data_IF_789906220800
#
_entry.id   IF_789906220800
#
_cell.length_a   1.000
_cell.length_b   1.000
_cell.length_c   1.000
_cell.angle_alpha   90.00
_cell.angle_beta   90.00
_cell.angle_gamma   90.00
#
_symmetry.space_group_name_H-M   'P 1'
#
loop_
_entity.id
_entity.type
_entity.pdbx_description
1 polymer ?
#
# COMPACT_ATOMS: atom_id res chain seq x y z
N UNK A 1 25.00 6.25 12.70
CA UNK A 1 25.64 6.33 14.12
C UNK A 1 27.25 6.58 13.92
N UNK A 2 27.75 6.82 12.78
CA UNK A 2 29.26 7.21 12.48
C UNK A 2 29.27 8.56 11.97
N UNK A 3 28.19 9.71 11.91
CA UNK A 3 28.26 11.04 11.48
C UNK A 3 29.74 11.69 12.24
N UNK A 4 29.81 11.64 13.27
CA UNK A 4 30.43 12.18 14.18
C UNK A 4 32.18 11.79 13.75
N UNK A 5 32.53 11.07 13.00
CA UNK A 5 33.67 10.35 12.59
C UNK A 5 34.57 11.01 11.43
N UNK A 6 33.99 12.49 12.26
CA UNK A 6 35.18 13.32 10.86
C UNK A 6 36.47 12.87 11.04
N UNK A 7 37.14 13.51 9.34
CA UNK A 7 38.83 13.62 9.40
C UNK A 7 39.25 14.24 10.61
N UNK A 8 39.14 14.98 11.10
CA UNK A 8 39.84 15.80 12.39
C UNK A 8 39.74 14.93 13.62
N UNK A 9 38.59 14.54 13.74
CA UNK A 9 38.25 13.38 14.92
C UNK A 9 38.95 12.36 15.06
N UNK A 10 39.44 11.76 13.32
CA UNK A 10 39.94 10.22 13.28
C UNK A 10 41.25 10.64 13.16
N UNK A 11 41.86 11.94 12.82
CA UNK A 11 42.94 11.90 13.31
C UNK A 11 43.69 12.64 14.12
N UNK A 12 43.00 12.97 15.30
CA UNK A 12 42.95 12.72 16.90
C UNK A 12 43.20 11.98 17.66
N UNK A 13 41.87 10.95 17.40
CA UNK A 13 42.60 9.39 17.71
C UNK A 13 43.82 8.95 17.18
N UNK A 14 44.16 9.00 15.98
CA UNK A 14 45.29 8.44 15.98
C UNK A 14 46.02 9.17 16.72
N UNK A 15 46.50 10.02 16.80
CA UNK A 15 47.66 11.55 17.65
C UNK A 15 47.47 10.63 19.30
N UNK A 16 46.48 10.32 19.52
CA UNK A 16 46.05 9.65 20.77
C UNK A 16 46.78 8.45 21.06
N UNK A 17 46.63 7.69 20.19
CA UNK A 17 47.02 5.86 20.14
C UNK A 17 48.80 6.09 19.89
N UNK A 18 49.41 7.46 19.73
CA UNK A 18 50.64 7.30 19.02
C UNK A 18 51.42 7.64 20.25
N UNK A 19 52.59 6.98 21.16
CA UNK A 19 53.25 6.63 22.40
C UNK A 19 54.54 7.66 21.39
N UNK A 20 54.48 8.33 20.22
CA UNK A 20 55.83 8.77 20.04
C UNK A 20 55.80 10.60 19.65
N UNK A 21 56.82 11.28 20.08
CA UNK A 21 56.78 13.17 19.98
C UNK A 21 56.46 13.50 18.74
N UNK A 22 56.12 13.64 18.28
CA UNK A 22 55.90 13.96 16.90
C UNK A 22 55.70 15.40 16.84
N UNK A 23 56.44 16.48 15.52
CA UNK A 23 55.39 17.51 15.28
C UNK A 23 54.45 17.28 14.75
N UNK A 24 52.89 18.06 15.47
CA UNK A 24 52.05 18.09 14.91
C UNK A 24 51.31 19.24 14.62
N UNK A 25 52.46 20.11 14.16
CA UNK A 25 51.70 21.22 13.36
C UNK A 25 51.08 21.18 12.52
N UNK A 26 50.70 22.14 11.23
CA UNK A 26 50.11 21.83 9.67
C UNK A 26 51.18 21.73 9.06
N UNK A 27 51.36 20.89 8.03
CA UNK A 27 52.50 20.60 7.24
C UNK A 27 53.77 19.56 7.62
N UNK A 28 53.08 19.07 8.91
CA UNK A 28 54.42 18.17 9.51
C UNK A 28 54.33 16.62 8.62
N UNK A 29 55.38 15.90 8.50
CA UNK A 29 55.69 14.54 8.30
C UNK A 29 54.33 14.24 9.09
N UNK A 30 53.95 14.12 10.09
CA UNK A 30 52.85 13.38 10.79
C UNK A 30 51.18 13.71 10.35
N UNK A 31 51.52 14.91 10.30
CA UNK A 31 49.91 15.63 9.79
C UNK A 31 49.66 15.09 7.96
N UNK A 32 50.81 15.15 7.32
CA UNK A 32 50.31 15.12 5.91
C UNK A 32 50.31 13.60 5.32
N UNK A 33 50.92 12.66 6.53
CA UNK A 33 50.86 11.24 6.55
C UNK A 33 49.20 10.51 6.85
N UNK A 34 48.59 11.34 8.28
CA UNK A 34 47.45 10.98 9.25
C UNK A 34 47.06 11.82 8.46
N UNK A 35 46.25 12.50 7.75
CA UNK A 35 45.41 13.08 7.04
C UNK A 35 44.33 12.74 6.41
N UNK A 36 45.28 12.23 4.97
CA UNK A 36 44.56 11.52 4.25
C UNK A 36 44.08 10.14 4.77
N UNK A 37 44.82 9.45 5.35
CA UNK A 37 44.12 8.02 6.07
C UNK A 37 42.85 8.42 6.82
N UNK A 38 42.83 9.72 7.49
CA UNK A 38 41.72 9.85 8.86
C UNK A 38 40.66 10.24 7.80
N UNK A 39 40.81 10.49 6.29
CA UNK A 39 39.78 11.04 5.84
C UNK A 39 39.42 9.79 4.83
N UNK A 40 39.84 8.71 4.50
CA UNK A 40 39.38 7.81 3.54
C UNK A 40 38.98 6.73 4.78
N UNK A 41 39.51 6.75 6.13
CA UNK A 41 38.83 6.36 7.29
C UNK A 41 37.18 6.52 7.61
N UNK A 42 36.96 8.15 7.20
CA UNK A 42 35.79 8.90 7.44
C UNK A 42 35.00 7.97 6.59
N UNK A 43 35.29 7.97 5.44
CA UNK A 43 34.63 7.77 4.39
C UNK A 43 33.92 6.42 5.03
N UNK A 44 35.20 5.28 5.02
CA UNK A 44 34.91 4.49 5.67
C UNK A 44 33.75 4.07 6.65
N UNK A 45 34.07 4.68 7.59
CA UNK A 45 33.00 4.37 8.59
C UNK A 45 31.57 5.53 8.58
N UNK A 46 31.56 6.35 7.70
CA UNK A 46 30.44 6.51 6.63
C UNK A 46 29.84 5.44 6.06
N UNK A 47 30.43 4.58 5.08
CA UNK A 47 29.91 3.74 4.52
C UNK A 47 29.20 2.08 5.55
N UNK A 48 30.16 2.62 6.51
CA UNK A 48 29.13 1.65 7.89
C UNK A 48 27.44 1.72 8.20
N UNK A 49 27.46 3.26 8.40
CA UNK A 49 25.81 3.73 8.41
C UNK A 49 24.75 2.98 7.23
N UNK A 50 25.26 2.55 6.35
CA UNK A 50 24.60 1.98 5.20
C UNK A 50 24.71 0.49 5.51
N UNK A 51 24.90 -0.41 6.63
CA UNK A 51 25.05 -1.27 7.32
C UNK A 51 23.77 -1.84 7.75
N UNK A 52 23.31 -0.63 8.67
CA UNK A 52 22.16 -0.61 9.72
C UNK A 52 21.29 -0.97 8.71
N UNK A 53 20.36 -0.44 7.53
CA UNK A 53 18.92 -1.13 7.06
C UNK A 53 19.52 -2.16 6.44
N UNK A 54 20.40 -2.48 5.96
CA UNK A 54 20.75 -4.31 5.98
C UNK A 54 20.29 -5.24 6.80
N UNK A 55 20.86 -4.73 8.77
CA UNK A 55 21.06 -5.34 9.53
C UNK A 55 19.84 -5.62 9.86
N UNK A 56 18.69 -4.39 10.15
CA UNK A 56 17.52 -4.18 10.31
C UNK A 56 16.73 -3.14 9.86
N UNK A 57 15.87 -3.96 8.93
CA UNK A 57 15.01 -3.40 7.48
C UNK A 57 14.20 -2.49 8.43
N UNK A 58 13.63 -1.24 8.04
CA UNK A 58 12.28 -0.91 8.32
C UNK A 58 12.16 -0.56 6.74
N UNK A 59 11.09 0.60 7.02
CA UNK A 59 10.46 0.91 5.56
C UNK A 59 11.42 1.89 4.92
N UNK A 60 12.35 2.24 4.75
CA UNK A 60 13.43 3.05 4.41
C UNK A 60 14.28 2.16 3.93
N UNK A 61 14.01 1.14 4.11
CA UNK A 61 15.52 0.06 3.91
C UNK A 61 15.44 -0.32 2.13
N UNK A 62 14.44 -0.03 1.23
CA UNK A 62 14.42 -0.14 0.09
C UNK A 62 14.88 -1.52 -0.20
N UNK A 63 15.28 -1.71 -1.20
CA UNK A 63 15.52 -3.14 -1.47
C UNK A 63 16.16 -3.94 -0.28
N UNK A 64 16.83 -3.70 0.53
CA UNK A 64 16.79 -4.21 1.79
C UNK A 64 16.20 -5.22 2.50
N UNK A 65 14.67 -4.72 1.53
CA UNK A 65 13.61 -5.62 2.54
C UNK A 65 13.10 -6.46 1.77
N UNK A 66 13.60 -6.56 0.42
CA UNK A 66 13.03 -7.15 -1.03
C UNK A 66 14.32 -8.70 -0.09
N UNK A 67 15.34 -7.85 0.10
CA UNK A 67 16.52 -9.58 0.12
C UNK A 67 16.89 -9.90 1.36
N UNK A 68 15.82 -9.50 2.26
CA UNK A 68 15.32 -9.81 3.83
C UNK A 68 14.37 -11.28 3.87
N UNK A 69 13.19 -10.54 3.21
CA UNK A 69 12.15 -11.24 2.81
C UNK A 69 12.38 -12.38 1.96
N UNK A 70 12.77 -12.64 0.71
CA UNK A 70 13.70 -13.49 -0.12
C UNK A 70 14.24 -14.56 0.91
N UNK A 71 14.63 -14.21 2.24
CA UNK A 71 15.39 -15.47 3.19
C UNK A 71 14.33 -16.45 4.26
N UNK A 72 12.78 -15.61 3.59
CA UNK A 72 11.94 -16.37 4.19
C UNK A 72 11.11 -16.80 3.11
N UNK A 73 11.35 -16.62 1.74
CA UNK A 73 10.78 -17.20 0.79
C UNK A 73 9.10 -15.97 0.54
N UNK A 74 9.41 -15.02 0.85
CA UNK A 74 8.37 -13.85 0.97
C UNK A 74 9.29 -12.78 -0.26
N UNK A 75 8.21 -12.43 -1.22
CA UNK A 75 8.29 -12.46 -2.39
C UNK A 75 7.31 -10.69 -3.12
N UNK A 76 7.81 -10.12 -3.24
CA UNK A 76 7.24 -9.09 -3.21
C UNK A 76 5.81 -9.15 -4.26
N UNK A 77 4.90 -8.24 -4.04
CA UNK A 77 3.49 -8.58 -5.25
C UNK A 77 3.96 -7.84 -6.74
N UNK A 78 3.91 -8.21 -7.68
CA UNK A 78 3.82 -7.50 -8.58
C UNK A 78 3.05 -5.92 -9.43
N UNK A 79 3.30 -5.52 -9.28
CA UNK A 79 2.59 -4.49 -10.21
C UNK A 79 2.16 -4.87 -11.60
N UNK A 80 1.04 -4.65 -12.57
CA UNK A 80 0.47 -5.33 -13.60
C UNK A 80 0.29 -3.63 -13.82
N UNK A 81 0.22 -3.63 -15.72
CA UNK A 81 0.40 -2.34 -16.29
C UNK A 81 -1.11 -2.37 -16.82
N UNK A 82 -2.01 -1.48 -17.18
CA UNK A 82 -3.13 -1.13 -17.70
C UNK A 82 -2.82 -1.75 -19.24
N UNK A 83 -3.88 -2.18 -19.77
CA UNK A 83 -4.27 -2.84 -20.92
C UNK A 83 -5.46 -1.71 -21.93
N UNK A 84 -5.30 -1.89 -23.08
CA UNK A 84 -6.41 -1.02 -23.85
C UNK A 84 -6.38 -1.32 -25.28
N UNK A 85 -7.31 -1.10 -26.11
CA UNK A 85 -7.62 -0.48 -27.44
C UNK A 85 -7.96 0.73 -27.75
N UNK A 86 -6.46 1.32 -28.28
CA UNK A 86 -7.04 2.28 -29.54
C UNK A 86 -7.42 2.51 -30.61
N UNK A 87 -8.31 3.42 -31.07
CA UNK A 87 -8.78 3.52 -32.22
C UNK A 87 -8.22 5.11 -32.46
N UNK A 88 -7.57 4.25 -33.95
CA UNK A 88 -6.79 5.41 -34.51
C UNK A 88 -7.60 6.16 -35.93
N UNK A 89 -7.23 7.10 -35.92
CA UNK A 89 -8.11 7.70 -37.10
C UNK A 89 -6.61 8.70 -38.12
N UNK A 90 -6.94 8.19 -39.44
CA UNK A 90 -5.88 9.06 -39.93
C UNK A 90 -6.22 8.58 -41.74
N UNK A 91 -5.33 9.37 -42.23
CA UNK A 91 -5.35 9.03 -44.11
C UNK A 91 -4.72 8.01 -44.02
N UNK A 92 -5.15 6.92 -45.31
CA UNK A 92 -4.76 5.59 -45.57
C UNK A 92 -3.36 5.99 -45.76
N UNK A 93 -2.77 4.45 -45.47
CA UNK A 93 -1.08 4.43 -45.42
C UNK A 93 -0.26 5.03 -44.37
N UNK A 94 -0.99 5.62 -43.07
CA UNK A 94 -0.38 5.91 -41.78
C UNK A 94 0.19 4.33 -41.13
N UNK A 95 1.36 4.70 -40.98
CA UNK A 95 1.97 3.72 -40.68
C UNK A 95 2.31 3.87 -38.84
N UNK A 96 1.63 2.95 -38.07
CA UNK A 96 2.13 3.35 -36.67
C UNK A 96 3.01 1.97 -36.36
N UNK A 97 4.15 2.05 -35.55
CA UNK A 97 4.83 0.84 -35.45
C UNK A 97 4.20 0.72 -33.78
N UNK A 98 5.13 -0.71 -33.58
CA UNK A 98 4.89 -1.04 -32.20
C UNK A 98 5.91 -0.25 -31.37
N UNK A 99 5.43 0.83 -29.85
CA UNK A 99 6.68 1.42 -29.22
C UNK A 99 6.10 2.68 -29.59
N UNK A 100 4.70 2.88 -30.24
CA UNK A 100 4.12 4.28 -30.67
C UNK A 100 3.54 4.49 -29.36
N UNK A 101 3.97 5.93 -28.43
CA UNK A 101 3.27 6.45 -27.45
C UNK A 101 1.94 7.80 -27.38
N UNK A 102 1.22 7.27 -27.08
CA UNK A 102 0.13 8.03 -27.05
C UNK A 102 0.19 8.61 -25.32
N UNK A 103 -1.06 9.52 -25.60
CA UNK A 103 -0.94 10.71 -23.76
C UNK A 103 -2.24 10.72 -23.70
N UNK A 104 -2.58 10.84 -22.06
CA UNK A 104 -4.06 11.14 -21.94
C UNK A 104 -3.59 12.98 -21.40
N UNK A 105 -4.64 13.58 -21.70
CA UNK A 105 -4.49 14.95 -20.62
C UNK A 105 -3.94 15.76 -19.84
N UNK A 106 -3.91 14.17 -18.45
CA UNK A 106 -3.08 14.66 -17.45
C UNK A 106 -1.35 14.02 -17.76
N UNK A 107 -1.19 13.57 -18.75
CA UNK A 107 0.20 13.12 -19.24
C UNK A 107 0.46 11.99 -18.57
N UNK A 108 -0.38 10.60 -18.77
CA UNK A 108 -0.27 9.47 -18.45
C UNK A 108 -0.28 8.76 -20.11
N UNK A 109 0.95 8.24 -20.19
CA UNK A 109 1.58 7.67 -21.29
C UNK A 109 1.37 6.50 -21.73
N UNK A 110 0.87 5.99 -22.62
CA UNK A 110 0.33 4.20 -23.26
C UNK A 110 0.98 3.84 -24.31
N UNK A 111 1.55 2.78 -24.85
CA UNK A 111 2.64 2.90 -25.42
C UNK A 111 1.83 1.57 -26.40
N UNK A 112 1.91 1.13 -27.86
CA UNK A 112 1.42 0.44 -29.16
C UNK A 112 1.98 -0.93 -28.54
N UNK A 113 1.50 -2.11 -28.43
CA UNK A 113 2.26 -3.41 -28.51
C UNK A 113 2.41 -4.25 -30.06
N UNK A 114 1.68 -3.60 -30.63
CA UNK A 114 2.17 -4.05 -32.21
C UNK A 114 2.07 -2.92 -33.08
N UNK A 115 2.59 -2.76 -34.51
CA UNK A 115 2.41 -1.84 -35.36
C UNK A 115 1.07 -2.05 -36.05
N UNK A 116 0.60 -1.04 -36.80
CA UNK A 116 -0.77 -1.05 -37.30
C UNK A 116 -0.53 -0.16 -38.89
N UNK A 117 -1.28 -0.14 -39.76
CA UNK A 117 -1.68 0.73 -40.96
C UNK A 117 -3.01 0.89 -41.05
N UNK A 118 -3.28 2.00 -41.06
CA UNK A 118 -4.60 3.04 -41.57
C UNK A 118 -5.36 2.53 -42.75
N UNK A 119 -6.20 1.74 -42.88
CA UNK A 119 -6.47 0.86 -43.74
C UNK A 119 -7.43 2.14 -44.72
N UNK A 120 -8.56 1.85 -46.05
CA UNK A 120 -9.37 2.73 -46.61
C UNK A 120 -10.43 3.45 -45.81
N UNK A 121 -10.84 2.63 -44.41
CA UNK A 121 -11.83 3.11 -44.01
C UNK A 121 -11.60 4.09 -42.97
N UNK A 122 -10.09 4.40 -42.99
CA UNK A 122 -10.01 5.56 -42.20
C UNK A 122 -9.32 5.66 -40.82
N UNK A 123 -9.95 4.34 -40.59
CA UNK A 123 -9.61 3.92 -39.07
C UNK A 123 -8.55 2.51 -38.90
N UNK A 124 -8.21 2.40 -37.95
CA UNK A 124 -7.70 1.22 -37.04
C UNK A 124 -7.36 1.13 -35.95
N UNK A 125 -7.57 -0.27 -35.52
CA UNK A 125 -7.89 -0.38 -33.70
C UNK A 125 -5.96 -0.98 -33.70
N UNK A 126 -5.69 -0.63 -32.76
CA UNK A 126 -4.24 -1.65 -32.34
C UNK A 126 -4.05 -1.55 -30.22
N UNK A 127 -3.77 -2.32 -30.10
CA UNK A 127 -3.20 -2.83 -28.49
C UNK A 127 -2.15 -2.26 -28.01
N UNK A 128 -2.83 -1.23 -26.97
CA UNK A 128 -1.64 -0.81 -26.33
C UNK A 128 -1.78 -1.07 -24.99
N UNK A 129 -0.41 -0.34 -24.15
CA UNK A 129 -0.49 -0.95 -22.90
C UNK A 129 0.42 0.81 -21.95
N UNK A 130 -0.19 0.41 -20.73
CA UNK A 130 0.51 1.51 -20.03
C UNK A 130 2.21 1.84 -20.23
N UNK A 131 3.15 2.75 -20.08
CA UNK A 131 4.69 2.50 -20.00
C UNK A 131 5.07 2.38 -18.38
N UNK A 132 4.09 2.82 -17.70
CA UNK A 132 4.28 2.43 -16.47
C UNK A 132 3.40 1.47 -16.01
N UNK A 133 3.74 0.77 -14.33
CA UNK A 133 2.73 0.43 -13.57
C UNK A 133 1.57 1.17 -12.59
N UNK A 134 1.03 0.51 -12.33
CA UNK A 134 0.04 1.20 -11.53
C UNK A 134 -1.98 1.51 -11.35
N UNK A 135 -2.31 1.55 -10.72
CA UNK A 135 -3.87 1.52 -10.99
C UNK A 135 -4.42 3.04 -11.76
N UNK A 136 -3.06 3.79 -11.19
CA UNK A 136 -3.46 5.84 -11.87
C UNK A 136 -3.42 5.21 -13.27
N UNK A 137 -3.18 4.34 -14.36
CA UNK A 137 -3.19 4.14 -15.92
C UNK A 137 -4.99 3.63 -15.87
N UNK A 138 -5.62 3.08 -14.85
CA UNK A 138 -6.99 2.55 -15.57
C UNK A 138 -7.89 4.00 -15.32
N UNK A 139 -7.64 4.35 -16.96
CA UNK A 139 -8.60 5.64 -17.71
C UNK A 139 -9.63 5.54 -17.94
N UNK A 140 -10.83 6.00 -17.96
CA UNK A 140 -11.95 5.93 -18.60
C UNK A 140 -11.60 5.94 -20.06
N UNK A 141 -13.03 5.51 -20.70
CA UNK A 141 -12.86 5.89 -22.38
C UNK A 141 -13.01 7.30 -22.49
N UNK A 142 -12.27 7.23 -23.89
CA UNK A 142 -12.18 8.85 -24.58
C UNK A 142 -11.12 9.70 -23.78
N UNK A 143 -9.89 9.03 -22.89
CA UNK A 143 -9.38 9.87 -22.23
C UNK A 143 -7.32 9.79 -23.05
N UNK A 144 -7.37 9.20 -23.56
CA UNK A 144 -6.01 8.73 -24.38
C UNK A 144 -6.38 9.07 -25.93
N UNK A 145 -5.95 10.96 -25.72
CA UNK A 145 -6.48 11.70 -27.02
C UNK A 145 -5.40 12.38 -27.79
N UNK A 146 -4.20 12.10 -27.20
CA UNK A 146 -2.83 13.08 -28.26
C UNK A 146 -1.86 12.05 -28.29
N UNK A 147 -1.00 12.01 -29.04
CA UNK A 147 0.47 11.35 -29.64
C UNK A 147 1.53 12.19 -28.51
N UNK A 148 2.22 11.65 -28.10
CA UNK A 148 3.38 12.29 -27.64
C UNK A 148 4.81 12.44 -28.81
N UNK A 149 4.57 12.07 -29.60
CA UNK A 149 5.12 12.27 -30.81
C UNK A 149 3.94 12.59 -32.16
N UNK A 150 4.60 13.41 -33.15
CA UNK A 150 3.84 13.79 -34.30
C UNK A 150 3.75 12.37 -35.05
N UNK A 151 2.69 11.78 -35.32
CA UNK A 151 2.81 10.32 -36.38
C UNK A 151 2.11 11.32 -37.98
N UNK A 152 2.48 10.75 -38.66
CA UNK A 152 2.52 11.22 -40.17
C UNK A 152 1.06 10.67 -40.18
N UNK A 153 0.46 11.57 -40.51
CA UNK A 153 -1.09 10.98 -41.26
C UNK A 153 -2.23 10.53 -40.67
N UNK A 154 -1.71 10.77 -39.17
CA UNK A 154 -2.87 10.54 -38.56
C UNK A 154 -3.17 11.86 -37.60
N UNK A 155 -4.49 11.96 -37.54
CA UNK A 155 -5.52 12.95 -37.27
C UNK A 155 -5.68 12.78 -35.75
N UNK A 156 -6.33 11.62 -34.96
CA UNK A 156 -7.09 11.61 -33.44
C UNK A 156 -6.34 10.51 -33.01
N UNK A 157 -6.49 10.39 -31.95
CA UNK A 157 -6.14 8.55 -31.41
C UNK A 157 -7.47 8.78 -30.26
N UNK A 158 -8.14 7.74 -29.85
CA UNK A 158 -9.26 7.44 -29.06
C UNK A 158 -9.14 6.12 -28.19
N UNK A 159 -9.46 5.92 -27.38
CA UNK A 159 -9.84 4.46 -26.36
C UNK A 159 -11.42 4.89 -26.10
N UNK A 160 -12.28 3.57 -27.26
CA UNK A 160 -13.62 3.97 -27.26
C UNK A 160 -13.97 2.96 -25.77
N UNK A 161 -13.10 2.36 -24.90
CA UNK A 161 -13.53 1.15 -24.25
C UNK A 161 -12.45 2.03 -22.98
N UNK A 162 -12.77 2.18 -21.26
CA UNK A 162 -11.64 2.22 -20.16
C UNK A 162 -9.89 1.63 -20.87
N UNK A 163 -9.13 1.68 -20.47
CA UNK A 163 -7.63 0.89 -19.69
C UNK A 163 -7.92 0.54 -18.77
N UNK A 164 -7.61 -0.81 -18.10
CA UNK A 164 -8.24 -1.60 -17.12
C UNK A 164 -6.78 -2.68 -16.74
N UNK A 165 -6.82 -3.17 -16.01
CA UNK A 165 -5.80 -4.04 -15.13
C UNK A 165 -4.84 -3.83 -14.96
N UNK A 166 -5.12 -2.31 -14.58
CA UNK A 166 -3.19 -1.65 -14.17
C UNK A 166 -3.06 -1.96 -12.37
N UNK A 167 -2.07 -1.97 -12.04
CA UNK A 167 -2.11 -2.64 -10.32
C UNK A 167 -0.79 -1.99 -9.71
N UNK A 168 -0.50 -1.57 -8.90
CA UNK A 168 0.33 -0.30 -8.19
C UNK A 168 1.32 -2.11 -7.81
N UNK A 169 2.42 -1.98 -8.04
CA UNK A 169 3.66 -2.92 -6.86
C UNK A 169 3.18 -2.87 -5.46
N UNK A 170 3.58 -3.88 -4.76
CA UNK A 170 3.16 -3.76 -3.42
C UNK A 170 4.08 -2.34 -2.53
N UNK A 171 4.01 -1.83 -2.23
CA UNK A 171 5.00 -0.50 -1.28
C UNK A 171 6.09 -1.41 -0.84
N UNK A 172 6.79 -0.75 -0.27
CA UNK A 172 7.86 -0.98 0.79
C UNK A 172 7.07 -1.67 2.23
N UNK A 173 6.36 -0.64 3.29
CA UNK A 173 5.81 -0.44 4.28
C UNK A 173 4.92 -1.96 4.43
N UNK A 174 4.46 -2.43 2.84
CA UNK A 174 3.45 -3.54 3.01
C UNK A 174 4.48 -4.54 2.79
N UNK A 175 5.35 -4.85 2.48
CA UNK A 175 6.17 -5.69 2.45
C UNK A 175 6.83 -5.79 3.32
N UNK A 176 6.95 -4.75 4.28
CA UNK A 176 7.72 -4.97 5.52
C UNK A 176 6.73 -5.90 6.38
N UNK A 177 5.14 -5.50 6.35
CA UNK A 177 4.42 -5.36 7.45
C UNK A 177 4.52 -6.51 7.56
N UNK A 178 4.06 -7.45 5.93
CA UNK A 178 4.06 -8.96 5.88
C UNK A 178 5.25 -9.52 6.18
N UNK A 179 6.77 -9.45 6.32
CA UNK A 179 7.99 -9.65 7.08
C UNK A 179 7.68 -10.01 8.32
N UNK A 180 7.37 -8.53 8.56
CA UNK A 180 7.42 -8.68 10.01
C UNK A 180 6.11 -9.74 10.85
N UNK A 181 4.93 -9.59 10.50
CA UNK A 181 3.83 -10.53 10.88
C UNK A 181 4.30 -11.99 10.73
N UNK A 182 5.48 -12.32 9.56
CA UNK A 182 5.84 -13.50 9.68
C UNK A 182 6.80 -14.01 10.66
N UNK A 183 7.52 -13.10 11.24
CA UNK A 183 8.47 -12.91 12.40
C UNK A 183 7.97 -12.42 13.82
N UNK A 184 6.95 -12.13 14.44
CA UNK A 184 5.84 -11.36 14.83
C UNK A 184 5.09 -12.73 15.45
N UNK A 185 4.56 -13.41 14.32
CA UNK A 185 3.27 -14.33 14.70
C UNK A 185 3.24 -15.65 13.80
N UNK A 186 4.41 -16.19 14.05
CA UNK A 186 4.69 -17.38 13.34
C UNK A 186 3.63 -18.61 14.13
N UNK A 187 2.69 -18.89 12.95
CA UNK A 187 1.63 -20.02 12.93
C UNK A 187 2.59 -21.04 13.30
N UNK A 188 2.64 -22.20 14.28
CA UNK A 188 3.55 -22.92 14.68
C UNK A 188 2.53 -24.11 15.81
N UNK A 189 2.48 -25.00 15.85
CA UNK A 189 2.34 -26.19 16.69
C UNK A 189 0.71 -25.59 16.92
N UNK A 190 -0.27 -25.35 15.83
CA UNK A 190 -1.72 -24.99 16.50
C UNK A 190 -1.89 -23.65 17.32
N UNK A 191 -0.91 -22.50 17.44
CA UNK A 191 -1.21 -22.07 18.12
C UNK A 191 -2.24 -20.85 17.78
N UNK A 192 -2.84 -19.73 18.04
CA UNK A 192 -3.79 -19.04 17.77
C UNK A 192 -3.56 -18.19 16.13
N UNK A 193 -2.42 -17.67 15.34
CA UNK A 193 -1.90 -17.77 14.59
C UNK A 193 -2.35 -18.74 13.24
N UNK A 194 -2.12 -19.99 13.87
CA UNK A 194 -2.06 -20.97 13.26
C UNK A 194 -4.15 -20.57 12.49
N UNK A 195 -4.60 -20.69 13.31
CA UNK A 195 -5.78 -20.96 13.08
C UNK A 195 -6.11 -19.29 12.97
N UNK A 196 -5.83 -18.21 12.95
CA UNK A 196 -6.30 -17.41 12.03
C UNK A 196 -5.21 -17.36 10.69
N UNK A 197 -4.67 -17.64 10.07
CA UNK A 197 -3.62 -18.11 8.30
C UNK A 197 -4.74 -19.02 8.34
N UNK A 198 -5.09 -19.75 8.86
CA UNK A 198 -6.27 -21.26 8.21
C UNK A 198 -7.27 -20.96 7.94
N UNK A 199 -7.90 -20.06 8.75
CA UNK A 199 -9.17 -19.22 7.96
C UNK A 199 -8.64 -18.08 6.71
N UNK A 200 -7.67 -17.65 6.92
CA UNK A 200 -7.60 -16.75 5.98
C UNK A 200 -6.96 -17.11 4.86
N UNK A 201 -6.52 -18.48 4.59
CA UNK A 201 -6.43 -19.46 3.53
C UNK A 201 -7.80 -19.37 2.73
N UNK A 202 -8.66 -19.25 3.15
CA UNK A 202 -10.01 -19.81 2.06
C UNK A 202 -10.31 -18.71 1.75
N UNK A 203 -10.65 -18.56 0.18
CA UNK A 203 -11.26 -17.62 -0.31
C UNK A 203 -12.66 -17.24 -0.10
N UNK A 204 -12.50 -15.90 0.23
CA UNK A 204 -13.41 -15.37 0.49
C UNK A 204 -13.25 -14.01 2.13
N UNK A 205 -12.80 -14.93 2.76
CA UNK A 205 -12.42 -14.11 4.37
C UNK A 205 -10.97 -13.25 4.19
N UNK A 206 -11.49 -12.03 4.44
CA UNK A 206 -10.57 -10.77 4.82
C UNK A 206 -9.42 -10.42 6.11
N UNK A 207 -10.39 -11.30 6.78
CA UNK A 207 -10.33 -11.25 8.55
C UNK A 207 -10.45 -12.16 9.16
N UNK A 208 -9.08 -12.78 9.95
CA UNK A 208 -9.83 -13.88 11.22
C UNK A 208 -9.02 -13.27 12.52
N UNK A 209 -9.83 -14.02 13.82
CA UNK A 209 -9.75 -13.40 15.31
C UNK A 209 -9.68 -14.89 15.70
N UNK A 210 -7.89 -15.17 16.58
CA UNK A 210 -8.56 -16.74 17.14
C UNK A 210 -8.69 -15.94 18.85
N UNK A 211 -9.81 -16.62 19.50
CA UNK A 211 -9.59 -16.81 21.24
C UNK A 211 -9.50 -18.39 21.53
N UNK A 212 -8.53 -18.25 22.19
CA UNK A 212 -8.12 -19.10 22.80
C UNK A 212 -8.79 -19.46 24.13
N UNK A 213 -9.03 -20.32 24.73
CA UNK A 213 -9.72 -21.49 25.76
C UNK A 213 -11.04 -20.21 26.36
N UNK A 214 -11.77 -20.13 25.05
CA UNK A 214 -13.24 -19.31 25.29
C UNK A 214 -14.62 -19.98 26.22
N UNK A 215 -14.33 -20.94 25.51
CA UNK A 215 -15.39 -22.02 26.97
C UNK A 215 -14.82 -23.27 27.47
N UNK A 216 -13.35 -22.66 27.95
CA UNK A 216 -12.29 -23.62 28.95
C UNK A 216 -11.10 -24.55 28.32
N UNK A 217 -10.75 -25.43 28.88
CA UNK A 217 -9.42 -25.86 28.78
C UNK A 217 -9.68 -26.74 27.01
N UNK A 218 -8.86 -26.44 26.02
CA UNK A 218 -8.90 -27.32 24.77
C UNK A 218 -9.76 -27.05 23.81
N UNK A 219 -10.78 -25.21 24.16
CA UNK A 219 -11.49 -24.86 23.02
C UNK A 219 -10.78 -23.63 22.42
N UNK A 220 -11.21 -23.46 21.26
CA UNK A 220 -10.83 -22.47 20.55
C UNK A 220 -11.36 -21.96 19.66
N UNK A 221 -11.86 -20.76 19.56
CA UNK A 221 -13.04 -19.82 18.83
C UNK A 221 -11.97 -19.11 17.74
N UNK A 222 -12.79 -19.09 16.35
CA UNK A 222 -12.29 -18.67 15.44
C UNK A 222 -13.16 -17.43 14.49
N UNK A 223 -13.39 -16.28 14.83
CA UNK A 223 -13.99 -14.98 14.70
C UNK A 223 -13.65 -15.25 12.93
N UNK A 224 -14.45 -14.71 11.79
CA UNK A 224 -14.10 -14.29 10.46
C UNK A 224 -14.94 -13.59 10.21
N UNK A 225 -14.48 -12.96 9.43
CA UNK A 225 -14.76 -11.54 8.28
C UNK A 225 -14.74 -11.73 7.09
N UNK A 226 -15.42 -10.77 5.86
CA UNK A 226 -15.72 -10.72 4.76
C UNK A 226 -14.27 -9.93 4.27
N UNK A 227 -13.75 -10.30 3.23
CA UNK A 227 -12.85 -9.40 2.50
C UNK A 227 -13.06 -7.59 2.97
N UNK A 228 -14.31 -7.54 2.48
CA UNK A 228 -14.85 -6.35 3.06
C UNK A 228 -15.19 -5.77 4.64
N UNK A 229 -15.10 -6.95 5.29
CA UNK A 229 -14.80 -6.62 6.75
C UNK A 229 -16.87 -7.02 7.60
N UNK A 230 -16.64 -7.33 6.75
CA UNK A 230 -18.92 -7.58 7.40
C UNK A 230 -18.93 -9.25 7.74
N UNK A 231 -19.91 -9.42 8.24
CA UNK A 231 -20.21 -10.74 8.64
C UNK A 231 -20.14 -11.44 6.92
N UNK A 232 -19.95 -13.11 7.71
CA UNK A 232 -20.26 -13.80 5.84
C UNK A 232 -21.10 -14.55 6.15
N UNK A 233 -21.87 -15.41 5.09
CA UNK A 233 -23.29 -16.52 5.35
C UNK A 233 -22.54 -17.52 6.12
N UNK A 234 -23.40 -18.57 6.31
CA UNK A 234 -23.37 -20.14 7.11
C UNK A 234 -22.35 -20.87 6.57
N UNK A 235 -22.37 -20.95 5.02
CA UNK A 235 -21.83 -21.60 3.92
C UNK A 235 -20.11 -21.34 3.79
N UNK A 236 -19.51 -19.80 4.03
CA UNK A 236 -18.30 -19.87 4.32
C UNK A 236 -17.88 -20.32 5.79
N UNK A 237 -18.81 -19.63 7.04
CA UNK A 237 -18.09 -20.37 7.84
C UNK A 237 -17.84 -21.79 7.81
N UNK A 238 -18.93 -22.62 7.23
CA UNK A 238 -18.75 -24.58 7.37
C UNK A 238 -17.52 -24.78 6.47
N UNK A 239 -17.03 -24.03 5.32
CA UNK A 239 -16.01 -24.51 4.39
C UNK A 239 -14.97 -23.79 5.59
N UNK A 240 -14.85 -23.09 6.23
CA UNK A 240 -13.68 -22.35 7.05
C UNK A 240 -13.60 -23.31 8.06
N UNK A 241 -14.53 -24.03 8.57
CA UNK A 241 -14.88 -24.94 9.90
C UNK A 241 -13.99 -26.45 9.37
N UNK A 242 -14.50 -26.61 8.31
CA UNK A 242 -14.02 -28.09 7.37
C UNK A 242 -12.66 -27.66 7.45
N UNK A 243 -11.32 -26.98 6.96
CA UNK A 243 -10.89 -26.56 6.33
C UNK A 243 -9.58 -26.51 7.81
N UNK A 244 -10.27 -25.80 8.82
CA UNK A 244 -9.68 -26.11 9.60
C UNK A 244 -9.55 -27.55 10.65
N UNK A 245 -10.70 -28.05 10.51
CA UNK A 245 -10.64 -29.48 11.06
C UNK A 245 -9.57 -30.16 10.61
N UNK A 246 -8.98 -30.40 8.95
CA UNK A 246 -8.17 -30.94 8.51
C UNK A 246 -6.61 -30.77 9.02
N UNK A 247 -6.79 -29.43 9.31
CA UNK A 247 -5.45 -28.52 9.73
C UNK A 247 -4.46 -29.12 11.50
N UNK A 248 -5.76 -28.68 12.54
CA UNK A 248 -5.72 -28.81 13.72
C UNK A 248 -5.33 -29.44 14.72
N UNK A 249 -4.57 -29.31 15.75
CA UNK A 249 -4.24 -30.74 16.31
C UNK A 249 -5.03 -31.68 17.22
N UNK A 250 -4.94 -33.05 17.35
CA UNK A 250 -5.62 -33.57 18.04
C UNK A 250 -5.74 -33.34 19.65
N UNK A 251 -7.05 -32.99 19.68
CA UNK A 251 -7.63 -32.72 20.89
C UNK A 251 -7.78 -31.11 21.16
N UNK A 252 -7.50 -30.00 20.42
CA UNK A 252 -8.76 -28.84 20.40
C UNK A 252 -9.97 -29.27 19.27
N UNK A 253 -10.80 -28.38 20.49
CA UNK A 253 -11.99 -28.16 19.75
C UNK A 253 -12.64 -26.79 19.78
N UNK A 254 -12.38 -26.99 17.99
CA UNK A 254 -13.08 -25.31 17.52
C UNK A 254 -14.07 -25.27 17.20
N UNK A 255 -14.62 -23.67 17.36
CA UNK A 255 -15.56 -23.32 16.97
C UNK A 255 -15.65 -22.18 16.11
N UNK A 256 -15.46 -22.04 14.95
CA UNK A 256 -15.73 -20.87 13.92
C UNK A 256 -17.22 -20.26 13.64
N UNK A 257 -17.05 -18.94 14.10
CA UNK A 257 -18.46 -18.45 13.94
C UNK A 257 -18.28 -17.01 13.02
N UNK A 258 -19.08 -16.40 12.12
CA UNK A 258 -19.10 -15.04 12.17
C UNK A 258 -18.69 -14.11 12.74
N UNK A 259 -18.24 -12.81 12.44
CA UNK A 259 -18.01 -11.37 13.16
C UNK A 259 -19.68 -11.13 13.44
N UNK A 260 -20.09 -10.45 14.15
CA UNK A 260 -21.25 -9.82 14.38
C UNK A 260 -20.91 -8.18 13.62
N UNK A 261 -21.59 -7.64 12.76
CA UNK A 261 -22.28 -6.28 12.70
C UNK A 261 -22.68 -5.54 13.16
N UNK A 262 -21.69 -4.54 13.15
CA UNK A 262 -22.59 -3.16 14.09
C UNK A 262 -22.75 -2.08 12.86
N UNK A 263 -23.85 -1.99 13.11
CA UNK A 263 -24.36 -0.44 11.98
C UNK A 263 -24.01 0.47 12.20
N UNK A 264 -22.56 1.23 11.55
CA UNK A 264 -22.34 2.62 11.34
C UNK A 264 -22.69 3.47 10.12
N UNK A 265 -23.67 4.80 10.93
CA UNK A 265 -23.51 5.59 10.06
C UNK A 265 -23.19 6.60 10.47
N UNK A 266 -22.37 7.18 9.01
CA UNK A 266 -21.67 8.79 9.52
C UNK A 266 -22.13 10.06 8.46
N UNK A 267 -22.55 11.43 9.32
CA UNK A 267 -22.61 12.30 8.72
C UNK A 267 -22.21 13.68 8.73
N UNK A 268 -21.47 14.05 7.85
CA UNK A 268 -20.69 15.31 8.31
C UNK A 268 -20.95 16.53 7.42
N UNK A 269 -20.86 17.71 7.49
CA UNK A 269 -21.30 18.89 7.20
C UNK A 269 -19.89 20.07 7.27
N UNK A 270 -19.53 20.04 6.16
CA UNK A 270 -17.71 20.24 5.54
C UNK A 270 -18.15 22.01 5.22
N UNK A 271 -16.78 22.52 5.13
CA UNK A 271 -16.57 23.47 4.39
C UNK A 271 -15.46 23.10 3.34
N UNK A 272 -16.20 23.55 2.24
CA UNK A 272 -15.21 23.41 0.86
C UNK A 272 -14.29 23.73 0.21
N UNK A 273 -13.00 23.37 -0.10
CA UNK A 273 -11.85 24.34 -0.98
C UNK A 273 -12.53 24.84 -2.25
N UNK A 274 -12.32 25.93 -2.59
CA UNK A 274 -12.99 26.63 -3.93
C UNK A 274 -12.72 25.56 -5.36
N UNK A 275 -13.27 25.16 -6.00
CA UNK A 275 -13.57 24.42 -6.67
C UNK A 275 -13.59 22.81 -6.72
N UNK A 276 -14.05 22.00 -5.40
CA UNK A 276 -14.15 21.03 -5.01
C UNK A 276 -15.31 20.37 -4.99
N UNK A 277 -15.96 19.28 -5.29
CA UNK A 277 -16.93 18.78 -5.57
C UNK A 277 -17.62 17.78 -4.35
N UNK A 278 -18.42 18.50 -3.82
CA UNK A 278 -19.29 17.49 -2.04
C UNK A 278 -19.31 16.24 -2.92
N UNK A 279 -19.73 15.41 -4.31
CA UNK A 279 -19.57 14.19 -4.29
C UNK A 279 -18.61 13.45 -4.54
N UNK A 280 -17.33 14.44 -4.88
CA UNK A 280 -15.90 13.20 -4.84
C UNK A 280 -15.89 13.39 -3.02
N UNK A 281 -15.84 14.54 -3.03
CA UNK A 281 -15.28 14.73 -1.17
C UNK A 281 -15.92 13.44 -0.14
N UNK A 282 -17.10 13.15 -0.61
CA UNK A 282 -18.19 11.50 0.01
C UNK A 282 -17.24 10.54 -0.46
N UNK A 283 -17.09 10.51 -1.79
CA UNK A 283 -16.10 8.98 -1.97
C UNK A 283 -14.98 8.83 -1.57
N UNK A 284 -14.01 9.88 -1.29
CA UNK A 284 -12.58 9.83 -0.86
C UNK A 284 -12.94 9.23 0.48
N UNK A 285 -13.63 10.16 1.36
CA UNK A 285 -13.95 10.15 2.67
C UNK A 285 -14.81 8.89 3.15
N UNK A 286 -15.48 8.16 2.16
CA UNK A 286 -16.48 7.30 2.31
C UNK A 286 -15.24 5.81 2.65
N UNK A 287 -13.54 6.12 1.28
CA UNK A 287 -12.93 4.89 0.84
C UNK A 287 -11.98 5.34 2.00
N UNK A 288 -11.46 6.37 2.62
CA UNK A 288 -10.60 6.35 3.81
C UNK A 288 -11.33 5.91 5.41
N UNK A 289 -12.45 6.26 5.33
CA UNK A 289 -13.08 5.15 6.53
C UNK A 289 -13.06 3.95 6.11
N UNK A 290 -13.45 3.16 5.00
CA UNK A 290 -13.16 1.77 4.96
C UNK A 290 -11.84 0.99 5.08
N UNK A 291 -10.69 1.70 4.35
CA UNK A 291 -9.53 1.68 4.67
C UNK A 291 -8.90 1.87 6.29
N UNK A 292 -9.50 2.91 6.86
CA UNK A 292 -9.53 2.31 8.48
C UNK A 292 -9.59 1.29 8.82
N UNK A 293 -11.11 1.05 8.73
CA UNK A 293 -12.21 -0.14 9.78
C UNK A 293 -11.04 -1.25 8.95
N UNK A 294 -10.58 -1.42 7.94
CA UNK A 294 -10.02 -2.59 7.04
C UNK A 294 -8.56 -2.79 7.98
N UNK A 295 -7.80 -1.91 8.73
CA UNK A 295 -6.84 -1.88 9.05
C UNK A 295 -6.75 -2.05 10.39
N UNK A 296 -8.17 -2.06 11.43
CA UNK A 296 -8.03 -2.07 12.98
C UNK A 296 -8.97 -3.42 12.79
N UNK A 297 -9.42 -3.89 12.31
CA UNK A 297 -10.58 -5.20 12.60
C UNK A 297 -10.05 -6.10 13.76
N UNK A 298 -10.99 -6.20 14.61
CA UNK A 298 -10.23 -7.35 15.46
C UNK A 298 -9.08 -6.33 16.97
N UNK A 299 -8.41 -5.27 16.34
CA UNK A 299 -6.90 -4.98 17.21
C UNK A 299 -7.32 -3.70 17.86
N UNK A 300 -8.86 -2.86 17.86
CA UNK A 300 -9.02 -1.87 18.23
C UNK A 300 -10.68 -2.56 18.90
N UNK A 301 -10.69 -2.38 19.87
CA UNK A 301 -11.89 -2.26 20.69
C UNK A 301 -12.71 -1.31 20.53
N UNK A 302 -12.60 -0.18 20.20
CA UNK A 302 -13.58 0.99 19.85
C UNK A 302 -13.48 1.41 18.48
N UNK A 303 -14.23 2.00 17.85
CA UNK A 303 -13.96 3.39 16.46
C UNK A 303 -14.12 4.76 16.94
N UNK A 304 -13.44 5.42 16.82
CA UNK A 304 -13.02 6.64 17.39
C UNK A 304 -13.35 7.54 16.79
N UNK A 305 -14.17 8.56 17.43
CA UNK A 305 -14.75 9.97 16.57
C UNK A 305 -13.19 10.37 16.13
N UNK A 306 -12.62 10.55 16.98
CA UNK A 306 -11.86 11.65 16.75
C UNK A 306 -10.73 11.40 15.76
N UNK A 307 -10.74 9.89 15.88
CA UNK A 307 -10.10 9.58 14.40
C UNK A 307 -10.75 9.77 13.27
N UNK A 308 -11.79 9.48 12.93
CA UNK A 308 -12.76 9.71 11.77
C UNK A 308 -12.84 11.42 11.19
N UNK A 309 -13.11 12.39 12.56
CA UNK A 309 -12.25 13.28 12.84
C UNK A 309 -11.31 14.01 11.91
N UNK A 310 -10.41 13.29 12.27
CA UNK A 310 -8.83 13.70 11.27
C UNK A 310 -8.94 13.36 10.06
N UNK A 311 -9.70 11.73 9.47
CA UNK A 311 -9.46 11.34 8.14
C UNK A 311 -10.23 12.44 7.31
N UNK A 312 -11.57 13.33 7.86
CA UNK A 312 -11.87 13.87 7.06
C UNK A 312 -11.27 15.12 6.74
N UNK A 313 -10.71 15.83 7.94
CA UNK A 313 -10.00 16.46 7.45
C UNK A 313 -8.85 16.55 6.56
N UNK A 314 -7.87 15.20 6.38
CA UNK A 314 -7.18 14.89 5.53
C UNK A 314 -7.68 14.47 4.55
N UNK A 315 -8.95 15.08 4.06
CA UNK A 315 -9.67 14.92 2.24
C UNK A 315 -9.59 15.64 1.54
N UNK A 316 -9.09 15.86 0.66
CA UNK A 316 -8.56 16.64 -0.41
C UNK A 316 -10.37 17.45 -0.86
N UNK A 317 -10.05 18.61 -0.70
CA UNK A 317 -11.05 19.44 -1.21
C UNK A 317 -11.59 19.90 0.51
N UNK A 318 -11.33 19.25 1.47
CA UNK A 318 -12.02 19.94 2.77
C UNK A 318 -11.51 21.30 3.36
N UNK A 319 -11.56 22.19 3.49
CA UNK A 319 -10.96 23.73 4.47
C UNK A 319 -11.60 23.24 5.57
N UNK A 320 -12.73 22.77 6.27
CA UNK A 320 -12.84 22.80 7.60
C UNK A 320 -14.47 21.86 7.66
N UNK A 321 -14.73 21.44 9.08
CA UNK A 321 -16.11 21.24 9.02
C UNK A 321 -16.80 21.94 10.23
N UNK A 322 -18.32 21.86 10.19
CA UNK A 322 -18.92 22.25 11.16
C UNK A 322 -19.51 21.22 11.95
N UNK A 323 -19.81 19.87 11.07
CA UNK A 323 -20.72 18.80 12.35
C UNK A 323 -20.05 18.05 11.75
N UNK A 324 -19.87 17.07 12.70
CA UNK A 324 -19.39 15.21 12.58
C UNK A 324 -20.50 14.54 13.48
N UNK A 325 -20.65 13.34 12.84
CA UNK A 325 -21.54 12.50 13.75
C UNK A 325 -21.43 11.41 13.35
N UNK A 326 -21.60 10.17 14.60
CA UNK A 326 -21.09 8.81 14.54
C UNK A 326 -22.64 8.40 15.20
N UNK A 327 -23.36 7.48 14.48
CA UNK A 327 -24.53 7.10 14.66
C UNK A 327 -25.33 8.23 15.78
N UNK A 328 -25.05 9.76 15.24
CA UNK A 328 -26.32 10.75 15.94
C UNK A 328 -25.55 10.95 16.89
N UNK A 329 -24.54 10.41 17.15
CA UNK A 329 -23.63 10.98 17.99
C UNK A 329 -22.37 11.66 17.78
N UNK A 330 -21.50 11.93 19.35
CA UNK A 330 -19.96 12.51 18.68
C UNK A 330 -18.92 11.61 19.95
N UNK A 331 -19.27 10.72 20.46
CA UNK A 331 -18.78 9.18 21.20
C UNK A 331 -18.38 8.54 20.48
N UNK A 332 -17.18 7.55 21.05
CA UNK A 332 -16.71 6.74 20.20
C UNK A 332 -17.67 5.89 20.32
N UNK A 333 -17.31 4.95 19.50
CA UNK A 333 -18.37 2.97 19.34
C UNK A 333 -17.94 1.99 20.17
N UNK A 334 -18.23 1.30 20.86
CA UNK A 334 -17.59 0.12 21.34
C UNK A 334 -17.57 -0.94 20.27
N UNK A 335 -16.54 -1.70 20.18
CA UNK A 335 -16.66 -2.83 19.51
C UNK A 335 -15.50 -4.03 20.02
N UNK A 336 -16.81 -4.74 21.00
CA UNK A 336 -15.91 -5.93 21.91
C UNK A 336 -15.28 -6.70 20.55
N UNK A 337 -14.34 -7.83 21.01
CA UNK A 337 -13.73 -8.99 20.24
C UNK A 337 -14.98 -9.84 19.96
N UNK A 338 -14.90 -9.90 17.97
CA UNK A 338 -16.09 -10.20 17.70
C UNK A 338 -16.98 -9.59 17.00
N UNK A 339 -17.24 -8.07 17.00
CA UNK A 339 -17.82 -7.22 16.04
C UNK A 339 -16.86 -6.37 15.54
N UNK A 340 -17.57 -6.24 13.93
CA UNK A 340 -16.98 -5.51 13.26
C UNK A 340 -18.19 -4.20 12.86
N UNK A 341 -17.21 -3.15 12.75
CA UNK A 341 -17.94 -1.63 12.13
C UNK A 341 -18.76 -2.51 10.25
N UNK A 342 -19.75 -2.39 10.37
CA UNK A 342 -20.68 -2.42 8.80
C UNK A 342 -21.24 -0.91 8.82
N UNK A 343 -19.85 -0.06 7.13
CA UNK A 343 -20.70 0.95 6.90
C UNK A 343 -21.91 0.93 6.20
N UNK A 344 -22.97 1.70 6.70
CA UNK A 344 -24.56 1.68 6.41
C UNK A 344 -24.35 3.09 5.15
N UNK A 345 -24.06 4.27 5.83
CA UNK A 345 -24.23 5.21 4.86
C UNK A 345 -23.02 6.26 5.74
N UNK A 346 -22.11 7.29 4.16
CA UNK A 346 -21.46 8.66 4.75
C UNK A 346 -21.93 9.47 3.80
N UNK A 347 -22.58 10.27 4.75
CA UNK A 347 -23.49 11.93 4.25
C UNK A 347 -22.52 12.42 4.40
N UNK A 348 -22.08 13.44 3.28
CA UNK A 348 -21.19 14.72 3.42
C UNK A 348 -22.07 15.83 2.82
N UNK A 349 -22.65 16.42 3.66
CA UNK A 349 -23.46 18.17 3.31
C UNK A 349 -22.44 19.49 2.76
N UNK A 350 -22.50 20.29 2.38
CA UNK A 350 -21.93 21.54 2.26
C UNK A 350 -22.56 22.32 3.52
N UNK A 351 -21.45 22.97 4.50
CA UNK A 351 -22.00 23.72 4.82
C UNK A 351 -21.65 25.61 4.91
N UNK A 352 -22.92 25.94 5.01
CA UNK A 352 -22.67 27.49 4.79
C UNK A 352 -21.76 28.63 5.36
N UNK A 353 -20.08 28.31 4.92
CA UNK A 353 -19.34 28.88 5.10
C UNK A 353 -19.02 30.64 5.36
#
# INVERSE_FOLDING_TARGET
>A
MYEDMTPERIQKQIRERTDADFLTGEGSYFELHTKPVAYVLSEFYHKLDAQIPISFVDETSGIYIDKRANEFGITRKPGYKATVTLTLTGAQGCFVPAGTRFTTEDGLQFETLSSVTIGLTGTADVAAAAVELGTLYNVPAERIVKPVQPVSKLDTVTNKQPAEGGMDEETDAALLARLYAHWREPATSSNRYDYEHWAMAVTGIGAARCIEIWDGPGTVKVIVASMEVKPVDEELVERVAAYIEEKRAVGAEVTVVSAQGVDIRIAATVQLTEGAQIASVQQKFEAAVQDYIAQTVFDNPFLSYNRLAFLLMGVPGVRDYTALTLNGGQDNIDLPLGQVPVLQSVEVSAGVG
#
